data_IF_559302047880
#
_entry.id   IF_559302047880
#
_cell.length_a   1.000
_cell.length_b   1.000
_cell.length_c   1.000
_cell.angle_alpha   90.00
_cell.angle_beta   90.00
_cell.angle_gamma   90.00
#
_symmetry.space_group_name_H-M   'P 1'
#
loop_
_entity.id
_entity.type
_entity.pdbx_description
1 polymer ?
#
# COMPACT_ATOMS: atom_id res chain seq x y z
N UNK A 1 11.03 -2.08 27.98
CA UNK A 1 10.15 -3.36 28.26
C UNK A 1 9.28 -4.20 27.13
N UNK A 2 8.59 -3.67 26.22
CA UNK A 2 8.07 -4.52 25.19
C UNK A 2 8.60 -5.06 24.11
N UNK A 3 9.79 -4.25 23.25
CA UNK A 3 10.67 -4.91 22.52
C UNK A 3 10.48 -5.63 21.41
N UNK A 4 9.11 -5.03 20.56
CA UNK A 4 8.73 -5.05 19.57
C UNK A 4 9.03 -5.72 18.00
N UNK A 5 9.53 -6.96 17.40
CA UNK A 5 10.37 -6.82 16.10
C UNK A 5 9.85 -6.02 15.29
N UNK A 6 9.16 -5.74 14.99
CA UNK A 6 7.84 -5.09 13.90
C UNK A 6 6.97 -3.94 14.35
N UNK A 7 7.08 -2.57 13.88
CA UNK A 7 6.61 -1.34 14.22
C UNK A 7 5.64 -0.91 13.17
N UNK A 8 4.92 -0.88 13.23
CA UNK A 8 3.68 0.69 12.41
C UNK A 8 3.31 2.22 12.74
N UNK A 9 4.38 2.59 12.37
CA UNK A 9 3.45 4.24 13.05
C UNK A 9 2.27 4.96 11.82
N UNK A 10 1.38 5.69 12.25
CA UNK A 10 0.47 6.22 11.18
C UNK A 10 0.66 7.46 12.28
N UNK A 11 0.08 8.80 11.44
CA UNK A 11 -0.33 9.46 11.67
C UNK A 11 -1.63 9.60 12.01
N UNK A 12 -2.20 10.21 12.97
CA UNK A 12 -4.24 10.15 13.40
C UNK A 12 -4.29 10.99 12.35
N UNK A 13 -5.32 10.44 11.39
CA UNK A 13 -6.44 11.03 10.72
C UNK A 13 -7.51 10.97 10.99
N UNK A 14 -7.92 12.58 11.20
CA UNK A 14 -9.56 12.14 11.40
C UNK A 14 -10.23 12.50 10.22
N UNK A 15 -10.76 11.17 10.22
CA UNK A 15 -11.86 10.70 8.97
C UNK A 15 -13.34 10.94 9.85
N UNK A 16 -13.97 11.73 8.53
CA UNK A 16 -15.70 12.28 8.49
C UNK A 16 -16.20 10.70 9.41
N UNK A 17 -17.52 11.15 10.17
CA UNK A 17 -18.23 10.55 10.69
C UNK A 17 -17.58 9.44 11.80
N UNK A 18 -16.44 9.09 12.05
CA UNK A 18 -15.76 8.98 13.62
C UNK A 18 -16.07 9.79 14.51
N UNK A 19 -15.48 9.00 16.25
CA UNK A 19 -15.69 10.00 17.03
C UNK A 19 -14.66 10.67 17.77
N UNK A 20 -13.68 10.60 16.59
CA UNK A 20 -12.86 11.67 16.62
C UNK A 20 -12.79 12.65 15.65
N UNK A 21 -13.71 12.95 14.34
CA UNK A 21 -13.78 13.80 13.78
C UNK A 21 -14.86 14.86 14.57
N UNK A 22 -15.39 14.53 15.65
CA UNK A 22 -16.75 14.89 16.13
C UNK A 22 -15.66 15.55 17.88
N UNK A 23 -14.89 15.31 17.58
CA UNK A 23 -14.60 14.92 19.52
C UNK A 23 -12.81 15.58 18.95
N UNK A 24 -12.19 16.18 18.05
CA UNK A 24 -10.52 15.93 18.14
C UNK A 24 -9.62 16.14 19.33
N UNK A 25 -9.07 15.29 19.72
CA UNK A 25 -8.01 16.36 20.77
C UNK A 25 -7.36 16.75 20.97
N UNK A 26 -7.38 17.73 21.78
CA UNK A 26 -7.03 19.03 21.82
C UNK A 26 -5.73 19.84 21.01
N UNK A 27 -4.85 18.93 21.65
CA UNK A 27 -2.99 19.50 21.64
C UNK A 27 -2.73 18.38 20.20
N UNK A 28 -3.32 18.22 18.90
CA UNK A 28 -3.25 17.70 17.74
C UNK A 28 -1.97 18.30 17.30
N UNK A 29 -0.78 17.67 16.57
CA UNK A 29 0.41 18.94 16.42
C UNK A 29 0.18 19.16 14.88
N UNK A 30 0.37 20.55 14.46
CA UNK A 30 0.17 20.51 12.87
C UNK A 30 1.56 19.78 12.20
N UNK A 31 1.14 20.28 10.81
CA UNK A 31 1.96 19.59 9.80
C UNK A 31 3.43 19.43 10.34
N UNK A 32 3.82 20.30 10.40
CA UNK A 32 5.25 20.85 10.41
C UNK A 32 5.98 19.98 11.64
N UNK A 33 5.11 20.17 12.86
CA UNK A 33 5.40 19.28 14.37
C UNK A 33 4.85 17.69 14.16
N UNK A 34 4.17 17.55 13.40
CA UNK A 34 4.27 15.87 12.77
C UNK A 34 5.63 15.31 11.78
N UNK A 35 5.94 16.13 11.02
CA UNK A 35 6.85 15.92 10.50
C UNK A 35 8.16 15.69 10.96
N UNK A 36 8.46 16.54 11.95
CA UNK A 36 9.33 16.29 13.05
C UNK A 36 9.65 15.25 13.98
N UNK A 37 8.57 14.93 14.73
CA UNK A 37 8.22 13.91 15.31
C UNK A 37 8.35 12.65 14.38
N UNK A 38 7.78 12.69 13.43
CA UNK A 38 8.12 11.55 12.37
C UNK A 38 10.15 11.16 12.10
N UNK A 39 10.72 12.29 11.82
CA UNK A 39 12.24 12.26 11.50
C UNK A 39 12.79 12.06 12.94
N UNK A 40 12.01 11.87 13.99
CA UNK A 40 12.51 11.69 15.37
C UNK A 40 12.64 10.12 15.50
N UNK A 41 11.00 10.13 15.25
CA UNK A 41 11.17 8.50 15.57
C UNK A 41 11.68 7.60 14.80
N UNK A 42 11.50 7.96 13.17
CA UNK A 42 12.52 6.84 12.05
C UNK A 42 13.97 7.09 12.50
N UNK A 43 14.70 8.10 13.33
CA UNK A 43 15.95 7.72 13.63
C UNK A 43 16.56 6.78 14.34
N UNK A 44 15.84 7.17 16.00
CA UNK A 44 15.42 6.06 16.70
C UNK A 44 14.98 4.85 16.56
N UNK A 45 13.78 4.27 15.67
CA UNK A 45 13.82 3.04 15.52
C UNK A 45 15.08 2.11 14.50
N UNK A 46 15.73 3.31 13.78
CA UNK A 46 16.82 2.91 12.66
C UNK A 46 18.65 2.34 13.90
N UNK A 47 18.16 3.45 15.12
CA UNK A 47 19.38 3.27 16.40
C UNK A 47 19.16 1.89 16.70
N UNK A 48 17.77 1.48 17.24
CA UNK A 48 17.29 0.58 17.27
C UNK A 48 17.97 -0.81 16.56
N UNK A 49 18.06 -1.10 15.61
CA UNK A 49 17.93 -1.83 14.43
C UNK A 49 16.44 -2.23 13.80
N UNK A 50 15.58 -1.25 13.64
CA UNK A 50 14.69 -1.40 12.72
C UNK A 50 14.55 -0.56 11.71
N UNK A 51 14.54 -1.08 10.83
CA UNK A 51 14.55 -0.42 9.26
C UNK A 51 13.38 -0.44 8.65
N UNK A 52 13.17 0.49 8.31
CA UNK A 52 11.79 0.69 7.56
C UNK A 52 11.80 -0.07 5.86
N UNK A 53 11.13 -0.68 5.95
CA UNK A 53 10.96 -1.49 4.36
C UNK A 53 9.65 -1.50 3.96
N UNK A 54 8.91 -0.39 4.00
CA UNK A 54 7.79 0.41 3.26
C UNK A 54 7.02 1.62 4.50
N UNK A 55 6.21 2.45 3.23
CA UNK A 55 5.61 3.21 4.26
C UNK A 55 5.47 3.91 5.82
N UNK A 56 4.83 2.97 6.33
CA UNK A 56 4.74 2.59 7.50
C UNK A 56 4.99 1.88 8.43
N UNK A 57 5.38 0.62 8.09
CA UNK A 57 6.08 0.17 8.78
C UNK A 57 7.85 -0.58 9.17
N UNK A 58 7.99 -0.27 10.20
CA UNK A 58 9.83 -0.85 10.54
C UNK A 58 9.71 -2.47 10.87
N UNK A 59 10.85 -2.48 10.74
CA UNK A 59 10.77 -4.22 11.01
C UNK A 59 12.46 -4.56 11.36
N UNK A 60 12.99 -5.16 12.35
CA UNK A 60 13.98 -5.98 12.65
C UNK A 60 14.23 -7.14 11.03
N UNK A 61 15.59 -7.45 11.00
CA UNK A 61 15.75 -8.07 9.99
C UNK A 61 15.06 -9.58 10.46
N UNK A 62 14.67 -10.12 9.26
CA UNK A 62 13.40 -11.65 9.59
C UNK A 62 11.82 -11.03 10.00
N UNK A 63 11.90 -9.48 10.27
CA UNK A 63 10.14 -9.62 10.83
C UNK A 63 9.77 -8.89 9.78
N UNK A 64 10.30 -8.56 8.86
CA UNK A 64 9.41 -7.71 7.63
C UNK A 64 7.82 -8.71 7.94
N UNK A 65 6.62 -8.48 7.61
CA UNK A 65 5.73 -8.84 7.64
C UNK A 65 5.32 -9.44 5.60
N UNK A 66 5.41 -10.64 5.63
CA UNK A 66 5.19 -11.44 4.38
C UNK A 66 3.94 -10.72 3.49
N UNK A 67 2.67 -10.75 4.27
CA UNK A 67 1.22 -10.43 4.38
C UNK A 67 0.72 -9.32 3.59
N UNK A 68 1.83 -8.29 4.44
CA UNK A 68 1.88 -6.88 4.20
C UNK A 68 2.62 -7.15 2.45
N UNK A 69 4.32 -7.74 2.49
CA UNK A 69 4.56 -7.47 1.22
C UNK A 69 3.66 -8.25 0.17
N UNK A 70 3.03 -9.04 0.48
CA UNK A 70 2.21 -9.41 -1.09
C UNK A 70 1.74 -8.58 -1.42
N UNK A 71 0.77 -8.04 -0.32
CA UNK A 71 -0.08 -6.64 -0.79
C UNK A 71 0.93 -5.94 -1.66
N UNK A 72 2.01 -5.46 -1.29
CA UNK A 72 2.41 -4.36 -1.62
C UNK A 72 3.37 -5.22 -3.02
N UNK A 73 3.73 -5.67 -3.63
CA UNK A 73 4.52 -6.74 -4.85
C UNK A 73 3.39 -7.07 -5.52
N UNK A 74 1.90 -6.39 -5.08
CA UNK A 74 0.22 -6.42 -6.18
C UNK A 74 0.63 -8.41 -6.51
N UNK A 75 0.59 -8.95 -5.47
CA UNK A 75 0.27 -10.59 -5.49
C UNK A 75 -1.34 -10.57 -5.07
N UNK A 76 -1.36 -11.66 -5.42
CA UNK A 76 -2.87 -12.62 -4.93
C UNK A 76 -3.12 -12.89 -3.95
N UNK A 77 -4.86 -12.85 -3.20
CA UNK A 77 -4.81 -12.97 -1.77
C UNK A 77 -6.26 -12.93 -1.76
N UNK A 78 -7.01 -13.43 -0.45
CA UNK A 78 -8.41 -13.54 -0.07
C UNK A 78 -8.57 -13.23 0.50
N UNK A 79 -9.59 -12.20 0.66
CA UNK A 79 -10.28 -11.70 1.75
C UNK A 79 -11.28 -12.44 2.43
N UNK A 80 -11.14 -12.79 4.13
CA UNK A 80 -12.22 -13.48 4.97
C UNK A 80 -12.47 -12.80 5.78
N UNK A 81 -13.82 -12.80 6.37
CA UNK A 81 -14.65 -11.96 6.98
C UNK A 81 -15.01 -10.37 6.69
N UNK A 82 -15.89 -9.79 7.41
CA UNK A 82 -16.82 -8.88 6.83
C UNK A 82 -15.88 -7.89 6.75
N UNK A 83 -16.35 -7.06 5.51
CA UNK A 83 -16.02 -5.98 5.46
C UNK A 83 -14.02 -6.54 4.52
N UNK A 84 -13.54 -7.89 4.53
CA UNK A 84 -11.96 -8.06 3.58
C UNK A 84 -12.34 -7.84 2.09
N UNK A 85 -11.25 -7.07 2.04
CA UNK A 85 -10.59 -7.27 0.36
C UNK A 85 -10.21 -8.48 -0.06
N UNK A 86 -10.16 -8.88 -1.33
CA UNK A 86 -9.20 -9.92 -2.03
C UNK A 86 -8.91 -9.15 -3.14
N UNK A 87 -7.57 -9.63 -4.27
CA UNK A 87 -7.11 -9.41 -5.14
C UNK A 87 -6.85 -10.98 -5.74
N UNK A 88 -7.47 -11.61 -7.12
CA UNK A 88 -6.95 -12.51 -7.74
C UNK A 88 -7.05 -12.43 -9.00
N UNK A 89 -5.99 -12.85 -9.44
CA UNK A 89 -5.24 -13.01 -11.15
C UNK A 89 -5.84 -13.96 -11.57
N UNK A 90 -6.55 -14.46 -12.32
CA UNK A 90 -6.82 -15.46 -13.26
C UNK A 90 -6.40 -15.32 -14.98
N UNK A 91 -6.93 -16.44 -15.50
CA UNK A 91 -6.79 -16.37 -17.20
C UNK A 91 -7.34 -15.07 -17.44
N UNK A 92 -8.90 -14.86 -17.08
CA UNK A 92 -9.38 -14.11 -17.77
C UNK A 92 -9.31 -12.89 -17.04
N UNK A 93 -8.18 -12.53 -16.65
CA UNK A 93 -8.01 -11.22 -15.73
C UNK A 93 -8.10 -11.15 -14.47
N UNK A 94 -7.79 -10.00 -13.85
CA UNK A 94 -7.57 -9.38 -12.61
C UNK A 94 -8.94 -9.10 -11.61
N UNK A 95 -8.91 -9.93 -10.79
CA UNK A 95 -10.36 -9.01 -10.13
C UNK A 95 -9.79 -9.03 -8.73
N UNK A 96 -10.95 -7.66 -8.62
CA UNK A 96 -11.00 -7.46 -6.45
C UNK A 96 -12.60 -7.73 -6.24
N UNK A 97 -12.11 -7.86 -5.10
CA UNK A 97 -13.31 -8.64 -4.15
C UNK A 97 -13.41 -7.75 -3.20
N UNK A 98 -14.90 -7.82 -2.70
CA UNK A 98 -15.33 -6.89 -1.13
C UNK A 98 -16.43 -8.06 -0.29
N UNK A 99 -16.20 -8.23 1.03
CA UNK A 99 -17.31 -8.74 1.31
C UNK A 99 -18.13 -7.84 2.22
N UNK A 100 -19.45 -8.47 2.61
CA UNK A 100 -20.12 -7.47 3.14
C UNK A 100 -19.85 -6.69 4.44
N UNK A 101 -19.57 -5.59 4.49
CA UNK A 101 -19.07 -5.06 5.71
C UNK A 101 -19.72 -4.71 7.15
N UNK A 102 -20.59 -5.48 6.93
CA UNK A 102 -21.37 -5.90 8.01
C UNK A 102 -21.75 -7.10 8.63
N UNK A 103 -20.99 -7.38 10.28
CA UNK A 103 -21.25 -9.16 10.32
C UNK A 103 -22.47 -10.07 10.30
N UNK A 104 -23.53 -9.84 10.62
CA UNK A 104 -24.41 -9.69 9.90
C UNK A 104 -24.65 -9.87 8.46
N UNK A 105 -24.92 -9.40 7.52
CA UNK A 105 -25.12 -9.54 6.34
C UNK A 105 -23.72 -10.18 5.70
N UNK A 106 -22.28 -10.48 6.06
CA UNK A 106 -21.57 -11.22 5.82
C UNK A 106 -22.12 -12.67 6.20
N UNK A 107 -22.52 -13.16 7.34
CA UNK A 107 -23.14 -14.46 8.12
C UNK A 107 -24.29 -15.03 7.38
N UNK A 108 -25.26 -13.93 6.71
CA UNK A 108 -26.08 -14.30 5.94
C UNK A 108 -25.78 -14.60 4.41
N UNK A 109 -24.81 -14.20 3.96
CA UNK A 109 -24.30 -14.11 2.63
C UNK A 109 -23.25 -15.16 2.82
N UNK A 110 -22.54 -15.76 3.80
CA UNK A 110 -21.67 -17.12 4.00
C UNK A 110 -22.34 -18.28 3.95
N UNK A 111 -23.64 -18.35 4.74
CA UNK A 111 -24.50 -19.65 4.99
C UNK A 111 -25.57 -19.56 4.18
N UNK A 112 -25.67 -18.82 2.83
CA UNK A 112 -26.48 -18.60 2.01
C UNK A 112 -25.71 -19.65 1.23
N UNK A 113 -26.70 -20.21 0.00
CA UNK A 113 -25.89 -21.61 -1.29
C UNK A 113 -25.20 -20.67 -2.63
N UNK A 114 -24.75 -19.45 -2.06
CA UNK A 114 -24.32 -18.71 -2.75
C UNK A 114 -22.95 -19.11 -3.50
N UNK A 115 -22.71 -19.26 -5.01
CA UNK A 115 -21.28 -19.41 -5.17
C UNK A 115 -20.08 -18.25 -4.98
N UNK A 116 -20.66 -17.20 -4.89
CA UNK A 116 -19.87 -15.60 -4.83
C UNK A 116 -20.07 -14.94 -3.11
N UNK A 117 -19.11 -15.04 -2.39
CA UNK A 117 -19.47 -14.01 -1.11
C UNK A 117 -18.63 -13.04 -1.43
N UNK A 118 -19.93 -11.69 -1.42
CA UNK A 118 -19.82 -10.35 -1.69
C UNK A 118 -19.81 -10.27 -3.26
N UNK A 119 -18.93 -8.68 -3.71
CA UNK A 119 -19.23 -8.34 -4.82
C UNK A 119 -17.64 -8.58 -5.28
N UNK A 120 -17.64 -8.75 -6.80
CA UNK A 120 -16.40 -8.93 -7.27
C UNK A 120 -16.58 -8.54 -8.56
N UNK A 121 -15.61 -7.39 -8.80
CA UNK A 121 -15.41 -6.40 -10.16
C UNK A 121 -14.17 -6.68 -10.79
N UNK A 122 -13.79 -6.76 -12.32
CA UNK A 122 -12.97 -6.45 -12.94
C UNK A 122 -12.09 -5.68 -12.42
N UNK A 123 -10.82 -5.39 -12.45
CA UNK A 123 -9.96 -4.21 -12.80
C UNK A 123 -8.68 -3.91 -14.15
N UNK A 124 -10.15 -3.21 -14.56
CA UNK A 124 -9.64 -2.62 -16.18
C UNK A 124 -8.49 -2.64 -16.40
N UNK A 125 -7.61 -2.93 -17.64
CA UNK A 125 -6.22 -2.70 -18.05
C UNK A 125 -5.60 -1.09 -17.89
N UNK A 126 -6.53 -0.32 -17.89
CA UNK A 126 -6.33 1.28 -17.82
C UNK A 126 -5.92 1.50 -16.20
N UNK A 127 -6.79 0.95 -15.12
CA UNK A 127 -6.37 1.23 -13.65
C UNK A 127 -5.24 0.72 -13.13
N UNK A 128 -4.95 -0.53 -14.22
CA UNK A 128 -3.69 -1.44 -13.34
C UNK A 128 -2.40 -0.53 -13.15
N UNK A 129 -2.27 0.50 -13.67
CA UNK A 129 -0.87 1.13 -13.82
C UNK A 129 -0.85 1.46 -12.28
N UNK A 130 -2.40 2.58 -12.43
CA UNK A 130 -1.82 3.16 -10.78
C UNK A 130 -2.41 2.18 -9.70
N UNK A 131 -3.03 1.40 -9.67
CA UNK A 131 -2.79 0.35 -8.61
C UNK A 131 -1.93 -0.28 -8.21
N UNK A 132 -0.76 -0.74 -9.36
CA UNK A 132 0.26 -1.88 -8.98
C UNK A 132 1.44 -0.52 -8.75
N UNK A 133 1.07 0.79 -9.17
CA UNK A 133 2.42 1.60 -8.37
C UNK A 133 2.02 2.32 -6.97
N UNK A 134 0.72 2.32 -7.07
CA UNK A 134 0.00 2.52 -5.17
C UNK A 134 0.18 1.46 -4.39
N UNK A 135 1.18 0.38 -4.96
CA UNK A 135 1.21 -1.03 -4.00
C UNK A 135 3.01 -0.93 -4.06
N UNK A 136 3.56 -1.23 -5.13
CA UNK A 136 4.68 -1.26 -5.21
C UNK A 136 5.81 -0.28 -4.93
N UNK A 137 5.10 1.00 -4.87
CA UNK A 137 6.33 2.36 -4.37
C UNK A 137 6.00 2.30 -3.04
N UNK A 138 5.08 1.70 -2.39
CA UNK A 138 5.30 1.66 -0.58
C UNK A 138 6.24 1.28 -0.25
N UNK A 139 7.24 0.46 -1.19
CA UNK A 139 8.15 -0.58 -0.45
C UNK A 139 9.28 0.03 -0.33
N UNK A 140 10.32 0.43 0.29
CA UNK A 140 11.82 1.45 0.53
C UNK A 140 12.22 0.72 -0.38
N UNK A 141 12.67 -0.58 -0.50
CA UNK A 141 13.62 -1.11 -1.98
C UNK A 141 13.35 -1.54 -2.71
N UNK A 142 12.11 -0.59 -3.29
CA UNK A 142 11.32 -0.90 -4.70
C UNK A 142 10.95 -2.27 -4.73
N UNK A 143 11.42 -2.60 -6.32
CA UNK A 143 10.68 -3.98 -7.02
C UNK A 143 11.26 -4.12 -7.84
N UNK A 144 11.43 -5.19 -8.65
CA UNK A 144 11.93 -5.72 -10.05
C UNK A 144 10.95 -4.95 -11.51
N UNK A 145 11.56 -4.29 -12.36
CA UNK A 145 10.91 -3.65 -13.08
C UNK A 145 9.85 -4.70 -13.67
N UNK A 146 10.80 -5.96 -14.01
CA UNK A 146 9.83 -7.36 -14.54
C UNK A 146 8.70 -7.32 -13.65
N UNK A 147 8.36 -7.49 -12.35
CA UNK A 147 7.04 -7.40 -12.30
C UNK A 147 6.18 -6.88 -12.27
N UNK A 148 5.92 -5.82 -12.92
CA UNK A 148 4.83 -5.06 -13.57
C UNK A 148 4.16 -6.01 -14.51
N UNK A 149 4.95 -6.38 -15.76
CA UNK A 149 4.32 -7.09 -16.60
C UNK A 149 4.16 -8.72 -16.06
N UNK A 150 4.81 -8.73 -15.16
CA UNK A 150 4.30 -10.31 -14.62
C UNK A 150 2.50 -10.13 -13.81
N UNK A 151 2.41 -9.14 -12.92
CA UNK A 151 1.93 -8.71 -12.24
C UNK A 151 0.22 -7.71 -12.67
N UNK A 152 0.50 -7.42 -13.90
CA UNK A 152 -0.71 -6.43 -14.76
C UNK A 152 -1.02 -6.99 -15.93
N UNK A 153 -0.42 -8.17 -16.60
CA UNK A 153 -0.23 -8.21 -17.70
C UNK A 153 -0.18 -7.22 -18.84
N UNK A 154 0.55 -6.67 -18.19
CA UNK A 154 0.87 -4.90 -19.34
C UNK A 154 2.26 -5.20 -20.16
N UNK A 155 2.80 -4.51 -20.96
CA UNK A 155 3.72 -4.54 -21.40
C UNK A 155 4.78 -3.24 -21.03
N UNK A 156 5.69 -3.30 -20.40
CA UNK A 156 6.23 -2.13 -19.61
C UNK A 156 6.48 -0.54 -20.69
N UNK A 157 6.77 -0.55 -21.36
CA UNK A 157 6.77 0.98 -22.92
C UNK A 157 5.41 1.50 -22.17
N UNK A 158 3.99 1.02 -21.57
CA UNK A 158 2.85 1.68 -21.17
C UNK A 158 3.36 2.90 -19.96
N UNK A 159 4.18 2.62 -19.46
CA UNK A 159 4.60 3.05 -18.28
C UNK A 159 5.69 3.98 -18.10
N UNK A 160 6.47 3.64 -19.21
CA UNK A 160 7.65 4.37 -19.45
C UNK A 160 8.13 5.63 -19.60
N UNK A 161 6.60 6.54 -20.09
CA UNK A 161 6.66 7.74 -20.19
C UNK A 161 6.48 8.40 -18.70
N UNK A 162 5.89 7.53 -18.08
CA UNK A 162 5.28 7.73 -16.94
C UNK A 162 6.67 8.17 -15.80
N UNK A 163 7.41 6.97 -15.91
CA UNK A 163 8.90 6.55 -14.63
C UNK A 163 9.57 7.52 -15.28
N UNK A 164 10.04 8.02 -16.67
CA UNK A 164 11.08 9.36 -16.87
C UNK A 164 10.40 10.14 -15.92
N UNK A 165 8.97 10.99 -16.68
CA UNK A 165 9.22 12.19 -15.72
C UNK A 165 9.35 11.78 -14.01
N UNK A 166 8.40 10.94 -13.79
CA UNK A 166 8.54 10.57 -12.03
C UNK A 166 10.61 10.27 -12.14
N UNK A 167 11.14 9.97 -12.42
CA UNK A 167 12.69 10.10 -12.32
C UNK A 167 13.43 11.56 -12.35
N UNK A 168 12.92 12.17 -13.56
CA UNK A 168 13.56 13.75 -13.76
C UNK A 168 13.03 14.50 -12.81
N UNK A 169 12.03 14.27 -12.40
CA UNK A 169 11.10 14.90 -11.10
C UNK A 169 11.83 14.42 -9.54
N UNK A 170 12.77 13.80 -9.26
CA UNK A 170 13.66 13.11 -8.52
C UNK A 170 12.41 12.27 -8.07
N UNK A 171 11.57 11.91 -7.59
CA UNK A 171 11.11 11.13 -7.05
C UNK A 171 10.86 9.88 -7.28
N UNK A 172 11.51 8.49 -7.73
CA UNK A 172 12.06 7.35 -8.28
C UNK A 172 13.55 7.53 -8.90
N UNK A 173 14.19 5.97 -8.66
CA UNK A 173 15.40 5.83 -9.06
C UNK A 173 14.77 4.90 -9.65
N UNK A 174 15.35 4.27 -10.79
CA UNK A 174 16.40 2.95 -11.17
C UNK A 174 17.46 2.85 -11.29
N UNK A 175 18.07 1.45 -10.92
CA UNK A 175 19.05 0.81 -10.62
C UNK A 175 19.02 -0.55 -10.33
N UNK A 176 19.84 -1.35 -11.69
CA UNK A 176 19.96 -2.52 -11.98
C UNK A 176 18.48 -3.56 -12.07
N UNK A 177 17.76 -2.97 -12.66
CA UNK A 177 16.53 -3.25 -13.09
C UNK A 177 15.28 -2.97 -11.74
N UNK A 178 16.02 -2.72 -11.12
CA UNK A 178 15.07 -2.36 -10.02
C UNK A 178 14.57 -0.87 -9.43
N UNK A 179 13.31 -0.87 -9.78
CA UNK A 179 12.70 0.87 -9.67
C UNK A 179 12.28 0.78 -8.18
N UNK A 180 12.85 1.50 -7.50
CA UNK A 180 12.82 2.14 -5.89
C UNK A 180 12.27 3.93 -5.46
N UNK A 181 11.10 4.31 -5.14
CA UNK A 181 10.94 5.45 -4.61
C UNK A 181 12.10 6.27 -4.02
N UNK A 182 12.43 7.81 -4.16
CA UNK A 182 13.63 8.05 -3.84
C UNK A 182 12.96 8.58 -2.10
N UNK A 183 13.78 9.33 -1.32
CA UNK A 183 13.04 10.01 -0.06
C UNK A 183 12.38 10.89 -0.37
N UNK A 184 12.86 11.94 -1.48
CA UNK A 184 11.34 12.54 -2.25
C UNK A 184 10.56 11.90 -2.47
N UNK A 185 10.63 10.97 -3.34
CA UNK A 185 9.44 9.79 -3.43
C UNK A 185 8.53 9.63 -2.53
N UNK A 186 9.27 9.02 -0.92
CA UNK A 186 8.50 8.32 -0.03
C UNK A 186 7.73 9.70 0.33
N UNK A 187 8.39 10.96 0.95
CA UNK A 187 7.78 12.00 1.77
C UNK A 187 6.59 12.55 0.98
N UNK A 188 6.66 12.34 -0.88
CA UNK A 188 5.55 12.95 -1.42
C UNK A 188 5.12 11.50 -2.28
N UNK A 189 4.73 10.60 -1.22
CA UNK A 189 3.82 9.41 -1.94
C UNK A 189 2.66 9.74 -2.79
N UNK A 190 1.94 9.86 -2.36
CA UNK A 190 0.70 10.63 -2.84
C UNK A 190 0.89 11.23 -4.58
N UNK A 191 1.49 12.37 -4.46
CA UNK A 191 2.11 12.67 -5.80
C UNK A 191 2.59 12.44 -6.37
N UNK A 192 3.74 11.16 -6.58
CA UNK A 192 4.26 10.40 -6.84
C UNK A 192 3.10 9.20 -7.65
N UNK A 193 2.58 8.90 -6.61
CA UNK A 193 1.00 7.80 -7.57
C UNK A 193 -0.05 8.40 -8.18
N UNK A 194 -0.24 9.74 -7.98
CA UNK A 194 -1.07 10.59 -8.95
C UNK A 194 -0.61 10.21 -10.46
N UNK A 195 0.91 10.11 -10.43
CA UNK A 195 1.75 10.18 -11.79
C UNK A 195 0.76 9.56 -12.66
N UNK A 196 0.48 8.36 -12.26
CA UNK A 196 -0.06 6.61 -12.72
C UNK A 196 -1.20 6.69 -13.20
N UNK A 197 -2.28 7.70 -12.44
CA UNK A 197 -3.53 7.71 -12.86
C UNK A 197 -4.22 7.71 -14.35
N UNK A 198 -4.80 7.09 -15.24
CA UNK A 198 -5.05 7.51 -16.14
C UNK A 198 -5.11 8.73 -17.40
#
# INVERSE_FOLDING_TARGET
DYAPPHLSLYQLTLEAGTPFSTHPPADLPDSDQAADMEDILRRQLRESGMERYEISAHARPGHRCQHNRNYWLYGDYIGIGAGAHGKITLPEGIWRSCKPSRPESYMDDALSVLDILGDREPILPADRPFEFMLNALRLTDGFPVALFPERTGLSLPLIQPLLRRAERDGLVVMEDDILRPTALGLNFYNDLCVRFVP
#
